data_IF_148030420592
#
_entry.id   IF_148030420592
#
_cell.length_a   1.000
_cell.length_b   1.000
_cell.length_c   1.000
_cell.angle_alpha   90.00
_cell.angle_beta   90.00
_cell.angle_gamma   90.00
#
_symmetry.space_group_name_H-M   'P 1'
#
loop_
_entity.id
_entity.type
_entity.pdbx_description
1 polymer ?
#
# COMPACT_ATOMS: atom_id res chain seq x y z
N UNK A 1 -1.12 15.54 -10.85
CA UNK A 1 -2.11 14.48 -10.92
C UNK A 1 -2.39 13.58 -10.18
N UNK A 2 -4.14 13.08 -9.49
CA UNK A 2 -4.10 12.20 -9.07
C UNK A 2 -5.00 11.20 -10.01
N UNK A 3 -4.38 9.95 -10.26
CA UNK A 3 -4.97 8.86 -11.09
C UNK A 3 -6.45 8.29 -9.96
N UNK A 4 -7.45 7.66 -10.56
CA UNK A 4 -8.52 6.93 -10.43
C UNK A 4 -8.36 5.97 -11.15
N UNK A 5 -8.63 4.73 -10.72
CA UNK A 5 -9.42 3.23 -11.95
C UNK A 5 -10.21 3.03 -11.15
N UNK A 6 -11.62 2.91 -12.00
CA UNK A 6 -12.74 3.01 -11.39
C UNK A 6 -13.51 1.61 -12.27
N UNK A 7 -14.85 1.35 -11.98
CA UNK A 7 -15.92 1.17 -13.34
C UNK A 7 -16.99 1.77 -13.49
N UNK A 8 -17.36 2.03 -14.16
CA UNK A 8 -18.42 2.86 -14.93
C UNK A 8 -20.21 2.18 -15.01
N UNK A 9 -20.86 2.85 -14.98
CA UNK A 9 -22.42 1.86 -15.14
C UNK A 9 -22.62 0.96 -16.35
N UNK A 10 -21.84 0.49 -17.32
CA UNK A 10 -22.01 -0.41 -18.35
C UNK A 10 -20.84 -0.87 -18.04
N UNK A 11 -20.24 -1.17 -16.62
CA UNK A 11 -19.23 -2.13 -15.95
C UNK A 11 -17.94 -2.28 -16.56
N UNK A 12 -17.76 -1.04 -17.37
CA UNK A 12 -16.66 -0.91 -18.14
C UNK A 12 -15.57 -0.10 -16.90
N UNK A 13 -14.28 -1.32 -17.15
CA UNK A 13 -13.02 -0.65 -16.27
C UNK A 13 -11.95 0.92 -16.60
N UNK A 14 -11.99 2.15 -16.41
CA UNK A 14 -11.10 3.21 -17.08
C UNK A 14 -10.51 3.64 -15.91
N UNK A 15 -9.71 4.77 -16.13
CA UNK A 15 -9.15 5.40 -15.98
C UNK A 15 -9.81 7.14 -15.77
N UNK A 16 -9.39 7.42 -14.63
CA UNK A 16 -9.69 9.44 -14.62
C UNK A 16 -8.90 10.02 -13.21
N UNK A 17 -9.38 11.20 -13.46
CA UNK A 17 -8.47 12.08 -12.69
C UNK A 17 -9.69 13.25 -11.64
N UNK A 18 -9.62 13.80 -10.71
CA UNK A 18 -10.47 15.10 -10.32
C UNK A 18 -11.52 14.49 -10.08
N UNK A 19 -11.47 13.09 -9.19
CA UNK A 19 -12.60 12.40 -8.56
C UNK A 19 -12.93 13.15 -7.05
N UNK A 20 -14.31 13.08 -7.27
CA UNK A 20 -15.08 14.16 -6.34
C UNK A 20 -16.13 13.67 -5.20
N UNK A 21 -15.48 11.85 -5.15
CA UNK A 21 -16.48 11.31 -4.56
C UNK A 21 -17.32 10.49 -5.14
N UNK A 22 -17.75 11.21 -6.46
CA UNK A 22 -19.09 10.41 -7.06
C UNK A 22 -18.85 10.18 -8.84
N UNK A 23 -18.17 11.31 -9.42
CA UNK A 23 -17.78 11.35 -10.78
C UNK A 23 -15.68 11.53 -10.87
N UNK A 24 -15.77 11.01 -11.89
CA UNK A 24 -14.32 11.30 -12.15
C UNK A 24 -14.36 11.94 -13.82
N UNK A 25 -12.87 12.70 -14.02
CA UNK A 25 -12.48 13.22 -15.58
C UNK A 25 -12.34 12.33 -16.06
N UNK A 26 -12.36 10.91 -17.00
CA UNK A 26 -11.87 10.10 -18.12
C UNK A 26 -10.48 10.54 -18.36
N UNK A 27 -9.46 9.55 -18.52
CA UNK A 27 -7.67 10.37 -18.72
C UNK A 27 -7.64 9.11 -20.10
N UNK A 28 -6.61 9.86 -20.78
CA UNK A 28 -5.97 9.03 -21.89
C UNK A 28 -4.30 8.70 -21.11
N UNK A 29 -4.23 7.19 -21.73
CA UNK A 29 -3.03 6.97 -21.30
C UNK A 29 -1.57 6.50 -22.46
N UNK A 30 -0.79 7.14 -22.17
CA UNK A 30 0.24 6.87 -23.39
C UNK A 30 0.91 5.88 -23.06
N UNK A 31 1.82 5.51 -23.87
CA UNK A 31 2.82 3.99 -23.63
C UNK A 31 3.76 4.87 -22.72
N UNK A 32 3.98 5.73 -22.37
CA UNK A 32 5.16 5.90 -21.39
C UNK A 32 4.56 6.25 -20.43
N UNK A 33 3.57 6.20 -19.80
CA UNK A 33 2.63 6.25 -18.84
C UNK A 33 2.18 7.93 -18.33
N UNK A 34 2.49 8.53 -19.31
CA UNK A 34 1.66 9.91 -19.36
C UNK A 34 0.15 10.30 -19.33
N UNK A 35 -0.47 11.02 -18.50
CA UNK A 35 -2.03 10.69 -18.60
C UNK A 35 -2.35 11.76 -19.14
N UNK A 36 -3.74 12.54 -19.78
CA UNK A 36 -4.35 13.24 -20.71
C UNK A 36 -5.46 13.30 -20.16
N UNK A 37 -5.78 14.70 -19.42
CA UNK A 37 -7.31 14.89 -19.19
C UNK A 37 -8.28 15.00 -20.44
N UNK A 38 -9.26 14.15 -20.27
CA UNK A 38 -10.34 14.27 -21.91
C UNK A 38 -10.82 15.40 -21.67
N UNK A 39 -11.76 15.65 -20.58
CA UNK A 39 -12.39 16.73 -19.82
C UNK A 39 -14.29 15.74 -19.73
N UNK A 40 -13.99 15.02 -20.33
CA UNK A 40 -15.42 14.37 -20.21
C UNK A 40 -15.41 13.55 -19.10
N UNK A 41 -16.54 13.50 -18.14
CA UNK A 41 -17.06 13.18 -17.13
C UNK A 41 -17.97 12.34 -16.81
N UNK A 42 -17.28 11.42 -15.66
CA UNK A 42 -18.59 9.93 -16.05
C UNK A 42 -18.71 9.76 -14.30
N UNK A 43 -19.74 8.67 -14.21
CA UNK A 43 -19.99 8.32 -12.82
C UNK A 43 -19.00 7.36 -12.19
N UNK A 44 -18.62 7.34 -11.23
CA UNK A 44 -17.66 6.42 -10.37
C UNK A 44 -18.75 5.56 -9.82
N UNK A 45 -18.75 4.19 -10.04
CA UNK A 45 -19.66 2.98 -9.51
C UNK A 45 -19.06 2.23 -8.28
N UNK A 46 -17.48 2.33 -8.72
CA UNK A 46 -17.14 1.18 -7.69
C UNK A 46 -15.40 1.88 -8.19
N UNK A 47 -14.97 2.03 -7.24
CA UNK A 47 -13.28 2.45 -7.32
C UNK A 47 -12.11 1.12 -6.78
N UNK A 48 -11.14 1.15 -7.77
CA UNK A 48 -10.67 0.07 -7.88
C UNK A 48 -8.99 0.54 -7.76
N UNK A 49 -8.36 -0.51 -6.83
CA UNK A 49 -6.84 -0.27 -6.84
C UNK A 49 -6.49 0.66 -7.97
N UNK A 50 -5.83 1.68 -7.70
CA UNK A 50 -5.16 2.49 -8.67
C UNK A 50 -4.19 2.17 -9.79
N UNK A 51 -3.30 0.89 -9.32
CA UNK A 51 -3.02 -0.27 -9.99
C UNK A 51 -3.25 -1.78 -10.36
N UNK A 52 -2.93 -2.40 -11.15
CA UNK A 52 -2.80 -4.00 -11.36
C UNK A 52 -1.57 -4.28 -11.18
N UNK A 53 -0.76 -4.68 -9.75
CA UNK A 53 0.83 -4.74 -9.88
C UNK A 53 1.11 -5.78 -10.42
N UNK A 54 2.09 -6.02 -11.38
CA UNK A 54 3.42 -6.99 -11.82
C UNK A 54 3.77 -7.65 -10.75
N UNK A 55 3.76 -7.20 -9.70
CA UNK A 55 4.41 -7.74 -8.31
C UNK A 55 4.13 -7.10 -7.30
N UNK A 56 4.06 -7.60 -5.95
CA UNK A 56 3.95 -6.98 -4.69
C UNK A 56 5.37 -6.73 -3.85
N UNK A 57 5.73 -6.17 -3.87
CA UNK A 57 7.25 -6.20 -3.23
C UNK A 57 7.10 -5.53 -1.51
N UNK A 58 7.69 -6.07 -0.66
CA UNK A 58 7.35 -5.45 0.45
C UNK A 58 8.22 -5.22 1.55
N UNK A 59 8.67 -4.44 2.03
CA UNK A 59 9.81 -3.85 3.12
C UNK A 59 9.73 -3.97 4.53
N UNK A 60 10.09 -4.84 5.16
CA UNK A 60 9.58 -5.42 6.65
C UNK A 60 10.80 -4.43 7.19
N UNK A 61 10.39 -3.77 8.12
CA UNK A 61 10.82 -2.99 9.50
C UNK A 61 11.88 -1.78 9.27
N UNK A 62 11.41 -1.33 8.24
CA UNK A 62 11.84 -0.08 7.30
C UNK A 62 11.24 1.44 8.29
N UNK A 63 10.86 1.73 9.54
CA UNK A 63 10.81 2.66 10.61
C UNK A 63 11.44 2.17 11.51
N UNK A 64 12.55 3.47 12.07
CA UNK A 64 13.40 3.61 13.13
C UNK A 64 12.18 3.41 14.42
N UNK A 65 11.22 3.92 14.36
CA UNK A 65 10.82 3.86 15.66
C UNK A 65 9.61 2.13 15.58
N UNK A 66 9.38 1.84 14.97
CA UNK A 66 8.80 1.04 15.25
C UNK A 66 9.80 -0.36 14.97
N UNK A 67 11.08 -0.33 14.74
CA UNK A 67 12.21 -1.06 15.33
C UNK A 67 11.89 -1.27 16.60
N UNK A 68 12.26 0.03 17.19
CA UNK A 68 12.46 0.51 18.67
C UNK A 68 11.23 -0.12 19.75
N UNK A 69 9.66 0.06 18.72
CA UNK A 69 8.60 -0.39 19.63
C UNK A 69 9.25 -2.20 19.35
N UNK A 70 9.23 -2.59 18.26
CA UNK A 70 9.29 -4.26 17.98
C UNK A 70 10.69 -4.75 19.41
N UNK A 71 11.70 -4.16 19.57
CA UNK A 71 12.48 -4.62 20.30
C UNK A 71 13.64 -5.24 19.07
N UNK A 72 13.73 -4.93 18.12
CA UNK A 72 14.08 -5.22 16.55
C UNK A 72 15.27 -4.55 16.70
N UNK A 73 16.41 -4.89 16.03
CA UNK A 73 17.53 -4.05 15.80
C UNK A 73 17.55 -3.42 14.22
N UNK A 74 17.98 -2.44 13.73
CA UNK A 74 17.87 -1.72 12.37
C UNK A 74 18.44 -3.00 11.30
N UNK A 75 17.50 -3.32 10.37
CA UNK A 75 18.59 -4.33 9.44
C UNK A 75 19.48 -3.74 8.63
N UNK A 76 20.70 -4.14 8.60
CA UNK A 76 21.56 -3.94 7.90
C UNK A 76 21.20 -3.75 5.73
N UNK A 77 20.18 -4.43 5.66
CA UNK A 77 19.72 -4.66 4.34
C UNK A 77 18.44 -4.75 4.21
N UNK A 78 17.61 -4.55 3.42
CA UNK A 78 15.57 -4.08 3.24
C UNK A 78 15.77 -5.75 3.67
N UNK A 79 15.08 -5.60 4.57
CA UNK A 79 14.01 -6.92 4.30
C UNK A 79 12.60 -7.16 3.59
N UNK A 80 13.29 -7.79 2.53
CA UNK A 80 12.35 -7.99 1.24
C UNK A 80 11.54 -9.60 1.72
N UNK A 81 10.17 -8.96 1.24
CA UNK A 81 8.89 -10.05 1.50
C UNK A 81 8.13 -9.65 0.10
N UNK A 82 7.04 -10.61 -0.10
CA UNK A 82 6.40 -10.31 -1.04
C UNK A 82 4.62 -10.47 -1.04
N UNK A 83 3.97 -9.77 -1.30
CA UNK A 83 2.11 -10.58 -1.53
C UNK A 83 1.49 -10.86 -2.75
N UNK A 84 1.08 -11.99 -2.52
CA UNK A 84 0.45 -12.45 -3.85
C UNK A 84 -0.47 -10.72 -4.43
N UNK A 85 -0.41 -11.37 -5.98
CA UNK A 85 -1.21 -10.29 -6.42
C UNK A 85 -2.91 -10.19 -6.16
N UNK A 86 -3.27 -11.43 -6.06
CA UNK A 86 -4.58 -12.07 -5.31
C UNK A 86 -5.20 -11.25 -4.34
N UNK A 87 -4.10 -10.59 -3.47
CA UNK A 87 -4.30 -10.05 -2.25
C UNK A 87 -4.89 -8.89 -2.34
N UNK A 88 -4.86 -8.15 -3.34
CA UNK A 88 -5.35 -6.83 -4.10
C UNK A 88 -6.54 -6.15 -3.70
N UNK A 89 -6.89 -5.30 -2.68
CA UNK A 89 -8.44 -4.89 -2.76
C UNK A 89 -8.16 -3.89 -2.78
N UNK A 90 -9.50 -2.81 -3.48
CA UNK A 90 -9.38 -1.37 -3.34
C UNK A 90 -9.79 -0.50 -2.35
N UNK A 91 -10.25 0.67 -2.61
CA UNK A 91 -10.93 1.53 -1.76
C UNK A 91 -12.27 1.29 -1.65
N UNK A 92 -12.94 0.72 0.01
CA UNK A 92 -14.33 0.26 0.03
C UNK A 92 -14.54 -0.61 0.10
N UNK A 93 -13.32 -1.62 -0.61
CA UNK A 93 -13.55 -3.27 -0.43
C UNK A 93 -13.16 -3.83 1.10
N UNK A 94 -14.11 -5.01 1.24
CA UNK A 94 -13.56 -5.21 2.66
C UNK A 94 -12.44 -5.88 3.09
N UNK A 95 -11.70 -6.40 4.37
CA UNK A 95 -11.02 -6.73 4.43
C UNK A 95 -11.45 -7.98 5.07
N UNK A 96 -11.26 -9.13 4.42
CA UNK A 96 -11.82 -10.67 4.63
C UNK A 96 -10.99 -11.27 5.66
N UNK A 97 -11.26 -11.20 6.89
CA UNK A 97 -10.52 -12.52 8.12
C UNK A 97 -10.71 -13.63 7.92
N UNK A 98 -9.81 -14.66 7.42
CA UNK A 98 -10.01 -15.66 6.91
C UNK A 98 -10.21 -16.59 7.85
N UNK A 99 -11.32 -18.02 7.21
CA UNK A 99 -11.26 -18.75 8.73
C UNK A 99 -9.67 -19.17 9.54
N UNK A 100 -9.20 -19.52 8.46
CA UNK A 100 -7.71 -20.41 8.77
C UNK A 100 -6.95 -19.23 10.21
N UNK A 101 -7.41 -18.04 9.64
CA UNK A 101 -6.73 -16.82 10.86
C UNK A 101 -7.59 -16.24 11.75
N UNK A 102 -8.78 -17.24 11.77
CA UNK A 102 -9.68 -16.32 12.82
C UNK A 102 -9.95 -17.11 14.51
N UNK A 103 -8.92 -18.51 14.82
CA UNK A 103 -8.80 -18.53 16.01
C UNK A 103 -7.49 -19.26 16.14
N UNK A 104 -6.73 -17.97 17.02
CA UNK A 104 -6.73 -16.90 17.76
C UNK A 104 -7.01 -15.96 16.52
N UNK A 105 -7.53 -14.83 16.69
CA UNK A 105 -7.89 -13.99 15.42
C UNK A 105 -6.63 -12.65 15.91
N UNK A 106 -5.89 -12.67 15.38
CA UNK A 106 -4.68 -12.29 15.24
C UNK A 106 -4.18 -11.55 13.97
N UNK A 107 -5.24 -11.26 13.32
CA UNK A 107 -5.11 -10.24 11.95
C UNK A 107 -4.58 -8.55 12.61
N UNK A 108 -3.64 -7.95 11.81
CA UNK A 108 -3.55 -6.01 12.27
C UNK A 108 -3.00 -5.87 10.99
N UNK A 109 -3.14 -4.48 11.14
CA UNK A 109 -3.35 -3.29 10.23
C UNK A 109 -1.45 -2.96 10.18
N UNK A 110 -1.00 -2.07 9.07
CA UNK A 110 -0.21 -1.52 9.03
C UNK A 110 -0.04 -0.60 7.67
N UNK A 111 -0.66 0.83 8.19
CA UNK A 111 -0.55 1.82 7.28
C UNK A 111 0.97 1.91 6.47
N UNK A 112 1.29 1.96 5.14
CA UNK A 112 2.52 1.74 4.45
C UNK A 112 1.98 2.85 3.31
N UNK A 113 3.12 3.73 2.58
CA UNK A 113 3.53 4.12 1.70
C UNK A 113 3.50 3.02 0.58
N UNK A 114 2.54 2.93 -0.98
CA UNK A 114 3.30 2.33 -2.03
C UNK A 114 3.39 3.27 -2.98
N UNK A 115 4.37 2.69 -3.73
CA UNK A 115 5.67 3.19 -4.91
C UNK A 115 5.00 2.30 -5.79
N UNK A 116 4.64 2.95 -7.25
CA UNK A 116 4.28 2.37 -8.33
C UNK A 116 5.57 2.36 -9.62
N UNK A 117 5.91 1.57 -9.71
CA UNK A 117 7.32 1.62 -10.46
C UNK A 117 6.60 2.17 -12.29
N UNK A 118 7.21 3.16 -12.85
CA UNK A 118 6.78 3.43 -13.89
C UNK A 118 7.01 2.82 -15.12
N UNK A 119 8.38 2.05 -15.65
CA UNK A 119 9.39 1.94 -16.56
C UNK A 119 10.46 0.56 -15.16
N UNK A 120 11.14 -0.52 -16.68
CA UNK A 120 11.35 -1.49 -16.35
C UNK A 120 12.87 -0.64 -15.49
N UNK A 121 13.30 -1.44 -14.74
CA UNK A 121 14.63 -0.73 -13.37
C UNK A 121 15.22 -2.23 -12.93
N UNK A 122 16.39 -1.96 -13.85
CA UNK A 122 17.57 -2.44 -13.47
C UNK A 122 19.04 -2.12 -13.34
N UNK A 123 19.66 -2.50 -12.41
CA UNK A 123 20.89 -1.50 -11.95
C UNK A 123 21.10 -0.20 -11.61
N UNK A 124 20.05 0.30 -11.73
CA UNK A 124 19.61 1.56 -11.31
C UNK A 124 20.15 2.69 -10.05
N UNK A 125 21.28 3.49 -10.09
CA UNK A 125 21.50 3.90 -8.92
C UNK A 125 20.48 4.95 -7.95
N UNK A 126 20.91 5.29 -6.65
CA UNK A 126 19.76 5.82 -6.03
C UNK A 126 19.55 7.44 -6.61
N UNK A 127 20.41 8.05 -7.42
CA UNK A 127 20.44 9.38 -7.51
C UNK A 127 19.39 9.17 -8.74
N UNK A 128 19.20 8.05 -9.85
CA UNK A 128 18.38 8.13 -10.41
C UNK A 128 17.32 7.34 -10.42
N UNK A 129 16.90 6.86 -9.07
CA UNK A 129 15.74 5.66 -8.79
C UNK A 129 14.69 6.53 -8.66
N UNK A 130 14.35 7.85 -8.37
CA UNK A 130 13.22 8.39 -8.44
C UNK A 130 12.26 8.49 -9.58
N UNK A 131 13.27 8.69 -11.02
CA UNK A 131 13.05 8.72 -12.23
C UNK A 131 12.26 7.51 -12.97
N UNK A 132 12.72 6.78 -12.21
CA UNK A 132 11.70 4.91 -12.31
C UNK A 132 10.32 5.04 -11.72
N UNK A 133 9.87 6.06 -10.65
CA UNK A 133 8.80 6.07 -9.91
C UNK A 133 7.15 6.68 -11.09
N UNK A 134 6.09 5.94 -11.17
CA UNK A 134 5.13 6.45 -11.55
C UNK A 134 4.28 7.40 -10.71
N UNK A 135 4.35 6.57 -9.31
CA UNK A 135 3.63 7.68 -8.17
C UNK A 135 3.66 6.93 -7.05
N UNK A 136 2.61 7.27 -6.13
CA UNK A 136 2.47 7.17 -4.99
C UNK A 136 0.88 6.47 -4.89
N UNK A 137 0.84 5.89 -3.47
CA UNK A 137 -0.46 5.61 -3.49
C UNK A 137 -0.67 4.75 -1.69
N UNK A 138 -1.39 5.46 -0.64
CA UNK A 138 -1.86 4.60 0.32
C UNK A 138 -2.26 3.02 0.26
N UNK A 139 -1.53 2.56 1.32
CA UNK A 139 -1.23 0.67 1.35
C UNK A 139 -1.67 0.62 2.42
N UNK A 140 -2.03 -0.45 2.95
CA UNK A 140 -2.44 -1.29 4.23
C UNK A 140 -1.56 -3.05 4.38
N UNK A 141 -0.70 -3.28 4.61
CA UNK A 141 -0.01 -4.03 4.19
C UNK A 141 -0.55 -5.26 5.62
N UNK A 142 -1.87 -5.83 5.44
CA UNK A 142 -2.51 -6.70 6.45
C UNK A 142 -1.96 -7.75 6.63
N UNK A 143 -1.85 -8.06 8.27
CA UNK A 143 -0.89 -9.05 8.32
C UNK A 143 -1.85 -10.39 9.29
N UNK A 144 -1.91 -11.60 8.89
CA UNK A 144 -2.37 -12.14 10.32
C UNK A 144 -1.06 -12.52 10.90
N UNK A 145 -0.80 -12.22 11.86
CA UNK A 145 0.45 -12.43 12.96
C UNK A 145 1.02 -13.78 13.05
N UNK A 146 0.20 -14.80 13.43
CA UNK A 146 0.43 -16.33 13.96
C UNK A 146 0.90 -16.67 12.61
N UNK A 147 0.06 -16.36 11.18
CA UNK A 147 0.89 -16.81 10.06
C UNK A 147 2.28 -16.46 9.83
N UNK A 148 2.44 -15.19 9.69
CA UNK A 148 3.24 -14.64 9.44
C UNK A 148 4.65 -15.04 10.82
N UNK A 149 4.65 -15.49 11.52
CA UNK A 149 6.03 -15.85 12.89
C UNK A 149 6.01 -17.32 12.93
N UNK A 150 4.94 -17.38 13.35
CA UNK A 150 4.46 -19.40 13.50
C UNK A 150 4.37 -20.64 12.27
N UNK A 151 3.24 -20.17 11.83
CA UNK A 151 2.59 -21.41 11.01
C UNK A 151 3.36 -21.41 9.81
N UNK A 152 4.02 -20.27 9.08
CA UNK A 152 4.53 -20.34 7.80
C UNK A 152 5.94 -20.61 7.92
N UNK A 153 6.69 -20.91 9.09
CA UNK A 153 8.30 -21.30 8.96
C UNK A 153 9.34 -20.35 8.46
N UNK A 154 8.48 -18.72 9.27
CA UNK A 154 8.95 -18.28 9.29
C UNK A 154 9.09 -17.23 7.92
N UNK A 155 8.08 -17.68 6.93
CA UNK A 155 7.79 -17.11 5.07
C UNK A 155 6.65 -16.23 5.86
N UNK A 156 6.66 -14.71 5.65
CA UNK A 156 6.19 -13.52 5.62
C UNK A 156 5.15 -13.51 5.09
N UNK A 157 5.35 -13.98 3.74
CA UNK A 157 4.36 -13.50 2.49
C UNK A 157 3.36 -14.50 2.86
N UNK A 158 3.12 -15.69 3.62
CA UNK A 158 1.94 -16.57 3.75
C UNK A 158 0.73 -15.92 4.97
N UNK A 159 1.38 -15.21 5.97
CA UNK A 159 0.70 -14.30 6.66
C UNK A 159 0.58 -13.31 6.42
N UNK A 160 0.30 -12.59 4.75
CA UNK A 160 0.36 -11.16 4.26
C UNK A 160 -0.13 -10.99 3.32
N UNK A 161 -0.89 -12.93 2.33
CA UNK A 161 -1.21 -12.67 0.86
C UNK A 161 -2.52 -13.32 0.85
N UNK A 162 -3.43 -13.35 1.71
CA UNK A 162 -4.40 -13.84 2.32
C UNK A 162 -5.53 -12.82 1.21
N UNK A 163 -6.17 -13.39 0.57
CA UNK A 163 -7.12 -12.31 -0.04
C UNK A 163 -7.55 -11.08 0.20
N UNK A 164 -7.96 -10.04 0.09
CA UNK A 164 -7.95 -8.90 0.53
C UNK A 164 -7.03 -8.55 1.58
N UNK A 165 -5.50 -8.62 1.73
CA UNK A 165 -4.86 -8.44 2.46
C UNK A 165 -3.49 -7.25 1.86
N UNK A 166 -4.10 -6.84 0.89
CA UNK A 166 -3.45 -5.32 0.30
C UNK A 166 -4.13 -4.32 0.00
N UNK A 167 -5.14 -3.92 0.80
CA UNK A 167 -5.85 -2.84 0.64
C UNK A 167 -5.04 -1.68 -0.03
N UNK A 168 -5.61 -0.81 -1.19
CA UNK A 168 -4.59 -0.19 -1.94
C UNK A 168 -5.20 0.78 -2.82
N UNK A 169 -4.70 2.40 -2.52
CA UNK A 169 -5.62 3.47 -2.82
C UNK A 169 -5.65 4.34 -2.69
N UNK A 170 -7.02 5.18 -2.39
CA UNK A 170 -7.67 5.40 -3.44
C UNK A 170 -7.49 5.48 -4.72
N UNK A 171 -6.27 6.33 -5.11
CA UNK A 171 -6.02 6.97 -6.07
C UNK A 171 -4.44 6.87 -6.16
N UNK A 172 -3.99 7.31 -7.18
CA UNK A 172 -2.14 6.88 -7.28
C UNK A 172 -1.94 8.81 -7.74
N UNK A 173 -0.74 9.08 -6.86
CA UNK A 173 -0.92 10.63 -7.23
C UNK A 173 0.83 10.89 -7.79
N UNK A 174 0.62 10.90 -8.64
CA UNK A 174 2.10 11.36 -9.98
C UNK A 174 3.00 11.89 -9.12
N UNK A 175 4.18 11.51 -9.45
CA UNK A 175 5.39 12.77 -8.97
C UNK A 175 5.62 13.79 -8.82
N UNK A 176 4.90 14.38 -9.60
CA UNK A 176 4.92 15.81 -10.19
C UNK A 176 3.75 16.71 -9.07
N UNK A 177 3.08 15.95 -8.26
CA UNK A 177 2.42 15.97 -7.32
C UNK A 177 3.01 16.27 -5.48
N UNK A 178 4.18 15.42 -5.94
CA UNK A 178 5.18 14.26 -4.59
C UNK A 178 5.96 14.90 -4.45
N UNK A 179 6.69 16.18 -4.91
CA UNK A 179 8.26 16.43 -5.04
C UNK A 179 9.21 15.73 -3.98
N UNK A 180 8.87 15.09 -2.77
CA UNK A 180 9.29 14.69 -1.38
C UNK A 180 8.73 13.61 -1.08
N UNK A 181 8.61 12.33 -1.39
CA UNK A 181 8.19 11.62 -0.82
C UNK A 181 8.82 10.77 0.40
N UNK A 182 9.89 11.88 0.93
CA UNK A 182 10.38 11.24 2.47
C UNK A 182 10.00 12.27 3.32
N UNK A 183 9.21 13.00 2.66
CA UNK A 183 8.55 14.27 3.67
C UNK A 183 7.09 14.09 3.85
N UNK A 184 6.63 13.08 3.99
CA UNK A 184 4.53 13.16 4.07
C UNK A 184 4.30 12.48 5.48
N UNK A 185 3.77 13.08 5.59
CA UNK A 185 2.78 12.80 7.35
C UNK A 185 2.14 11.83 6.43
N UNK A 186 1.95 9.90 7.43
CA UNK A 186 1.05 9.08 7.50
C UNK A 186 0.41 8.64 8.66
N UNK A 187 -0.79 8.23 8.66
CA UNK A 187 -1.20 7.59 9.90
C UNK A 187 -2.46 7.18 9.48
N UNK A 188 -2.99 5.95 10.43
CA UNK A 188 -4.22 4.99 10.85
C UNK A 188 -4.97 5.10 11.76
N UNK A 189 -6.19 5.20 10.89
CA UNK A 189 -7.31 5.21 12.41
C UNK A 189 -7.79 3.76 12.19
N UNK A 190 -8.49 3.34 13.35
CA UNK A 190 -9.62 2.43 13.13
C UNK A 190 -10.39 2.62 14.63
N UNK A 191 -12.15 3.00 13.81
CA UNK A 191 -12.68 3.24 14.44
C UNK A 191 -13.00 4.68 14.61
N UNK A 192 -12.07 5.33 13.94
CA UNK A 192 -11.74 6.83 13.68
C UNK A 192 -10.55 7.01 15.13
N UNK A 193 -10.09 6.15 16.22
CA UNK A 193 -9.16 6.56 16.86
C UNK A 193 -7.68 6.05 15.88
N UNK A 194 -7.03 6.99 16.39
CA UNK A 194 -5.67 7.19 15.62
C UNK A 194 -4.69 5.96 16.81
N UNK A 195 -4.32 5.10 15.42
CA UNK A 195 -3.36 3.82 15.53
C UNK A 195 -1.83 4.28 15.31
N UNK A 196 -1.70 4.88 13.99
CA UNK A 196 -0.52 5.11 13.56
C UNK A 196 -0.42 6.57 13.82
N UNK A 197 0.35 7.23 14.09
CA UNK A 197 0.83 8.39 13.45
C UNK A 197 2.50 8.71 13.32
N UNK A 198 2.83 9.12 12.16
CA UNK A 198 4.49 9.19 11.42
C UNK A 198 4.61 9.95 10.47
N UNK A 199 6.03 9.93 10.13
CA UNK A 199 6.56 10.49 8.69
C UNK A 199 6.97 9.28 8.18
N UNK A 200 6.99 9.98 6.76
CA UNK A 200 7.87 8.93 5.81
C UNK A 200 9.44 8.93 5.86
N UNK A 201 9.70 10.36 6.82
CA UNK A 201 11.40 10.76 7.21
C UNK A 201 11.72 10.03 7.76
N UNK A 202 10.69 9.15 8.77
CA UNK A 202 11.68 8.08 9.87
C UNK A 202 12.03 6.70 9.14
N UNK A 203 11.77 6.44 7.58
CA UNK A 203 12.42 5.49 6.94
C UNK A 203 13.65 5.35 6.96
N UNK A 204 14.33 3.91 7.50
CA UNK A 204 15.60 3.63 7.68
C UNK A 204 15.90 3.24 6.24
N UNK A 205 15.26 3.23 5.36
CA UNK A 205 15.67 2.97 3.71
C UNK A 205 14.89 3.91 3.09
N UNK A 206 15.80 4.89 2.70
CA UNK A 206 14.73 5.79 1.59
C UNK A 206 14.19 4.86 0.35
N UNK A 207 13.29 5.79 -0.09
CA UNK A 207 12.53 4.97 -1.56
C UNK A 207 13.73 4.79 -2.61
N UNK A 208 14.46 5.81 -2.65
CA UNK A 208 15.45 5.86 -3.61
C UNK A 208 16.45 4.66 -3.27
N UNK A 209 16.76 4.47 -2.25
CA UNK A 209 17.54 3.50 -1.93
C UNK A 209 17.10 1.81 -2.39
N UNK A 210 15.53 2.02 -1.58
CA UNK A 210 15.19 0.69 -1.85
C UNK A 210 14.67 0.47 -3.42
N UNK A 211 14.83 1.24 -4.36
CA UNK A 211 14.63 1.06 -6.00
C UNK A 211 16.03 0.46 -6.42
N UNK A 212 16.93 1.65 -5.91
CA UNK A 212 18.07 0.53 -6.31
C UNK A 212 18.48 -0.55 -5.75
N UNK A 213 18.65 -0.84 -4.56
CA UNK A 213 19.20 -1.98 -3.75
C UNK A 213 17.83 -3.41 -4.62
N UNK A 214 16.79 -2.82 -4.51
CA UNK A 214 15.77 -3.98 -5.54
C UNK A 214 16.62 -4.62 -6.76
N UNK A 215 16.90 -3.45 -7.79
CA UNK A 215 16.90 -3.22 -8.97
C UNK A 215 18.42 -4.35 -9.48
N UNK A 216 19.27 -4.63 -8.03
CA UNK A 216 20.46 -5.08 -8.39
C UNK A 216 20.71 -6.42 -9.17
N UNK A 217 20.35 -6.49 -10.51
CA UNK A 217 20.80 -7.86 -11.03
C UNK A 217 19.84 -8.17 -11.40
N UNK A 218 18.40 -7.50 -10.82
CA UNK A 218 17.07 -7.53 -10.52
C UNK A 218 16.33 -6.94 -11.62
N UNK A 219 15.61 -7.24 -12.41
CA UNK A 219 14.68 -6.01 -12.97
C UNK A 219 13.19 -6.02 -12.46
N UNK A 220 12.98 -4.36 -12.13
CA UNK A 220 11.28 -4.05 -11.57
C UNK A 220 10.98 -4.05 -12.94
N UNK A 221 9.58 -4.77 -13.16
CA UNK A 221 8.72 -4.43 -14.22
C UNK A 221 7.81 -3.24 -13.54
N UNK A 222 7.72 -2.42 -14.92
CA UNK A 222 6.40 -1.24 -14.75
C UNK A 222 5.49 -2.08 -14.17
N UNK A 223 4.72 -0.96 -13.75
CA UNK A 223 3.26 -1.72 -12.53
C UNK A 223 3.67 -2.35 -10.79
N UNK A 224 4.94 -2.83 -10.83
CA UNK A 224 5.83 -3.18 -9.45
C UNK A 224 5.14 -2.23 -8.42
N UNK A 225 4.31 -2.41 -7.72
CA UNK A 225 4.32 -2.13 -5.84
C UNK A 225 5.00 -2.16 -5.04
N UNK A 226 5.71 -1.65 -4.74
CA UNK A 226 6.32 -1.65 -3.41
C UNK A 226 6.50 -0.86 -2.07
N UNK A 227 5.22 -1.55 -1.27
CA UNK A 227 5.40 -1.20 0.37
C UNK A 227 6.34 -1.14 0.84
N UNK A 228 6.34 0.39 1.39
CA UNK A 228 7.64 0.73 2.03
C UNK A 228 8.20 0.42 3.39
N UNK A 229 7.35 -0.26 4.16
CA UNK A 229 7.18 -0.30 5.39
C UNK A 229 6.41 -0.04 6.06
N UNK A 230 5.90 -0.36 7.18
CA UNK A 230 4.80 0.67 8.32
C UNK A 230 5.98 1.32 9.82
N UNK A 231 4.93 2.17 10.04
CA UNK A 231 5.62 3.08 11.25
C UNK A 231 5.00 2.11 12.13
N UNK A 232 5.31 2.57 13.89
CA UNK A 232 4.75 1.93 15.10
C UNK A 232 3.29 2.58 15.00
N UNK A 233 3.33 1.41 15.98
CA UNK A 233 1.59 1.76 16.54
C UNK A 233 1.06 0.45 16.24
N UNK A 234 1.56 -0.37 15.57
CA UNK A 234 0.54 -1.81 15.11
C UNK A 234 -0.06 -2.27 16.43
N UNK A 235 -1.31 -3.34 15.91
CA UNK A 235 -2.01 -3.96 17.31
C UNK A 235 -1.37 -4.74 17.60
N UNK A 236 -0.60 -5.55 17.38
CA UNK A 236 -0.07 -6.51 17.95
C UNK A 236 1.35 -5.98 19.15
N UNK A 237 1.77 -4.75 18.63
CA UNK A 237 2.99 -4.30 20.14
C UNK A 237 2.15 -3.52 21.23
N UNK A 238 0.57 -3.27 20.88
CA UNK A 238 -0.13 -2.29 22.22
C UNK A 238 -0.44 -3.20 23.10
N UNK A 239 -0.88 -2.91 24.42
CA UNK A 239 -0.56 -3.41 25.85
C UNK A 239 -2.21 -2.87 26.24
N UNK A 240 -3.45 -3.51 26.58
CA UNK A 240 -3.48 -5.57 25.62
C UNK A 240 -3.38 -4.83 24.16
N UNK A 241 -2.99 -6.06 23.23
CA UNK A 241 -2.58 -6.07 22.19
C UNK A 241 -4.07 -6.13 21.56
N UNK A 242 -4.42 -5.12 20.92
CA UNK A 242 -5.48 -5.01 19.41
C UNK A 242 -5.15 -5.72 18.03
N UNK A 243 -6.13 -6.43 18.11
CA UNK A 243 -6.51 -6.75 16.57
C UNK A 243 -7.93 -6.69 15.73
N UNK A 244 -7.73 -6.84 14.34
CA UNK A 244 -8.89 -6.57 13.65
C UNK A 244 -9.82 -7.85 13.92
N UNK A 245 -11.25 -6.97 13.82
CA UNK A 245 -12.60 -7.92 13.96
C UNK A 245 -13.25 -7.24 13.27
N UNK A 246 -14.67 -8.24 12.93
CA UNK A 246 -15.65 -7.94 11.59
C UNK A 246 -16.16 -6.92 12.69
N UNK A 247 -16.34 -5.69 11.26
CA UNK A 247 -16.71 -4.48 11.74
C UNK A 247 -16.00 -3.37 12.27
N UNK A 248 -15.00 -3.55 12.39
CA UNK A 248 -14.29 -2.71 12.28
C UNK A 248 -13.77 -1.50 11.16
N UNK A 249 -13.54 -0.43 11.07
CA UNK A 249 -13.12 0.40 10.04
C UNK A 249 -11.53 1.08 9.94
N UNK A 250 -10.80 0.70 9.13
CA UNK A 250 -10.00 1.06 8.78
C UNK A 250 -9.55 2.46 8.14
N UNK A 251 -9.16 3.29 8.20
CA UNK A 251 -8.60 4.43 7.33
C UNK A 251 -7.14 4.71 7.33
N UNK A 252 -6.36 4.39 6.39
CA UNK A 252 -4.88 4.99 5.72
C UNK A 252 -4.90 6.40 5.40
N UNK A 253 -4.39 7.36 5.93
CA UNK A 253 -4.15 8.81 5.33
C UNK A 253 -3.03 9.26 5.02
N UNK A 254 -2.46 9.38 3.97
CA UNK A 254 -0.81 9.84 3.16
C UNK A 254 -1.19 11.23 3.15
N UNK A 255 -0.38 12.46 3.32
CA UNK A 255 0.03 13.33 3.47
C UNK A 255 -0.10 13.78 1.29
N UNK A 256 -0.91 14.30 0.79
CA UNK A 256 -1.19 14.95 -0.72
C UNK A 256 -1.60 13.64 -1.31
N UNK A 257 -2.01 12.67 -0.69
CA UNK A 257 -2.52 11.73 -1.58
C UNK A 257 -4.05 11.67 -1.41
N UNK A 258 -3.98 10.91 0.34
CA UNK A 258 -6.07 10.83 0.34
C UNK A 258 -6.06 9.75 1.24
N UNK A 259 -7.19 9.44 1.77
CA UNK A 259 -7.20 8.45 2.64
C UNK A 259 -8.36 7.63 1.59
N UNK A 260 -7.88 6.12 2.19
CA UNK A 260 -7.75 4.66 2.06
C UNK A 260 -8.74 4.07 2.96
N UNK A 261 -9.95 3.77 2.34
CA UNK A 261 -10.81 2.97 3.78
C UNK A 261 -11.59 1.63 3.29
N UNK A 262 -11.23 0.94 4.70
CA UNK A 262 -12.24 -0.27 3.94
C UNK A 262 -12.75 -0.98 5.74
N UNK A 263 -13.66 -1.43 5.66
CA UNK A 263 -14.33 -2.44 6.48
C UNK A 263 -13.78 -3.76 6.40
N UNK A 264 -13.71 -4.48 8.05
CA UNK A 264 -13.64 -5.16 8.50
C UNK A 264 -14.50 -6.52 8.04
N UNK A 265 -14.46 -7.89 7.21
CA UNK A 265 -15.55 -8.63 7.52
C UNK A 265 -14.73 -10.18 7.65
N UNK A 266 -15.94 -11.22 8.33
CA UNK A 266 -15.24 -12.16 8.68
C UNK A 266 -15.99 -13.59 7.20
N UNK A 267 -14.81 -13.67 7.13
CA UNK A 267 -15.13 -14.91 5.61
C UNK A 267 -15.92 -16.28 5.91
N UNK A 268 -17.03 -16.31 5.37
CA UNK A 268 -18.15 -16.90 5.62
C UNK A 268 -18.26 -18.60 5.56
#
# INVERSE_FOLDING_TARGET
>A
MKIIRFTTQQGKEVMGCDWDGKTASLVEQSEDYTFSDTGERVEVVKVLPPVEPSAIICIGLNYRRHAKETGQEIPKYPAIFMKYPGSLAGHGDAVVIPKCASDPPEVDYEAELGVVIKKAAKNVSEEEALDYVLGYTCTNDVSARRWQKHAGAFQWTRGKSYDTFCPCGPVMTLTDEIPDPQNLAIKLRLNGETMQDSHTSDMVFSIANMISYLSQSSTLLPGTLILTGTPEGVGFTRKPRLYLKPGDRMEVEIENIGVLENLVEQEE
#
